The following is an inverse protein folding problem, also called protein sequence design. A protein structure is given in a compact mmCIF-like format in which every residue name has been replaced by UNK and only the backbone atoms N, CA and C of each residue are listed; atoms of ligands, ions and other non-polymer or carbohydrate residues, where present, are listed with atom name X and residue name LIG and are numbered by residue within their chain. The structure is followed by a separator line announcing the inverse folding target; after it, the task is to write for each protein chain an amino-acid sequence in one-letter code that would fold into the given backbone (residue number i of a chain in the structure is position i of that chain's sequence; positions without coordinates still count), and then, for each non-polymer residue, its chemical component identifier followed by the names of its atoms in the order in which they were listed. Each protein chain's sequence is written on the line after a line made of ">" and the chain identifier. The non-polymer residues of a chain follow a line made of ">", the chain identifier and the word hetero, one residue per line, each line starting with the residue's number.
data_IF_409900324328
#
_entry.id   IF_409900324328
#
_cell.length_a   1.000
_cell.length_b   1.000
_cell.length_c   1.000
_cell.angle_alpha   90.00
_cell.angle_beta   90.00
_cell.angle_gamma   90.00
#
_symmetry.space_group_name_H-M   'P 1'
#
loop_
_entity.id
_entity.type
_entity.pdbx_description
1 polymer ?
#
# COMPACT_ATOMS: atom_id res chain seq x y z
N UNK A 1 -5.92 -10.78 9.41
CA UNK A 1 -6.28 -9.27 8.95
C UNK A 1 -7.56 -8.48 9.24
N UNK A 2 -7.14 -7.42 8.42
CA UNK A 2 -7.98 -6.06 8.40
C UNK A 2 -9.17 -5.87 7.41
N UNK A 3 -9.86 -4.87 7.31
CA UNK A 3 -10.92 -4.62 6.36
C UNK A 3 -10.26 -3.62 5.66
N UNK A 4 -9.27 -2.98 5.89
CA UNK A 4 -7.89 -1.90 5.15
C UNK A 4 -7.14 -2.63 4.33
N UNK A 5 -6.70 -4.10 4.44
CA UNK A 5 -6.20 -4.81 4.14
C UNK A 5 -5.98 -4.81 2.24
N UNK A 6 -5.56 -4.78 1.28
CA UNK A 6 -5.66 -4.60 -0.12
C UNK A 6 -6.52 -6.34 -0.40
N UNK A 7 -7.40 -5.74 -1.55
CA UNK A 7 -8.47 -7.05 -1.55
C UNK A 7 -7.42 -8.05 -2.21
N UNK A 8 -6.89 -8.11 -2.71
CA UNK A 8 -5.71 -9.27 -3.11
C UNK A 8 -5.12 -10.24 -2.76
N UNK A 9 -4.71 -9.20 -1.40
CA UNK A 9 -4.13 -10.01 -0.48
C UNK A 9 -5.33 -11.15 0.72
N UNK A 10 -5.94 -10.63 0.63
CA UNK A 10 -7.44 -11.75 1.15
C UNK A 10 -8.12 -12.01 0.26
N UNK A 11 -8.01 -12.34 -1.17
CA UNK A 11 -7.98 -13.12 -1.99
C UNK A 11 -7.38 -14.57 -2.17
N UNK A 12 -5.81 -13.78 -2.40
CA UNK A 12 -4.71 -15.25 -1.79
C UNK A 12 -4.99 -16.02 -0.42
N UNK A 13 -5.10 -15.40 0.61
CA UNK A 13 -5.24 -16.22 2.06
C UNK A 13 -6.91 -16.57 2.02
N UNK A 14 -7.39 -16.25 1.13
CA UNK A 14 -9.06 -17.04 1.17
C UNK A 14 -8.88 -18.42 0.36
N UNK A 15 -8.10 -17.79 -1.23
CA UNK A 15 -7.62 -18.93 -1.90
C UNK A 15 -7.02 -20.42 -1.03
N UNK A 16 -6.00 -19.91 -0.24
CA UNK A 16 -5.49 -21.09 0.51
C UNK A 16 -5.90 -21.70 1.45
N UNK A 17 -6.79 -21.11 2.02
CA UNK A 17 -7.67 -20.97 3.34
C UNK A 17 -9.19 -22.66 2.40
N UNK A 18 -9.26 -22.28 1.63
CA UNK A 18 -9.92 -23.28 0.42
C UNK A 18 -9.21 -24.60 -0.01
N UNK A 19 -7.50 -24.33 -0.57
CA UNK A 19 -7.05 -25.52 -0.77
C UNK A 19 -6.45 -26.26 0.13
N UNK A 20 -6.75 -25.90 2.03
CA UNK A 20 -6.31 -26.61 3.36
C UNK A 20 -7.99 -27.09 3.16
N UNK A 21 -8.90 -27.51 2.64
CA UNK A 21 -10.18 -27.84 2.59
C UNK A 21 -10.85 -27.04 3.99
N UNK A 22 -10.66 -25.66 4.34
CA UNK A 22 -11.63 -24.57 5.41
C UNK A 22 -10.69 -24.67 6.72
N UNK A 23 -10.15 -25.37 6.68
CA UNK A 23 -9.69 -25.87 7.96
C UNK A 23 -9.33 -24.64 8.75
N UNK A 24 -9.35 -23.52 8.22
CA UNK A 24 -8.51 -22.33 8.93
C UNK A 24 -9.53 -21.23 8.40
N UNK A 25 -9.17 -20.34 9.68
CA UNK A 25 -10.96 -19.33 9.43
C UNK A 25 -9.45 -17.36 8.98
N UNK A 26 -10.77 -16.86 7.99
CA UNK A 26 -9.71 -15.38 8.23
C UNK A 26 -11.16 -14.37 9.15
N UNK A 27 -10.26 -13.89 9.83
CA UNK A 27 -10.66 -12.79 10.78
C UNK A 27 -10.21 -11.39 10.53
N UNK A 28 -11.41 -10.40 10.45
CA UNK A 28 -11.01 -9.07 9.76
C UNK A 28 -11.18 -8.15 10.57
N UNK A 29 -10.31 -7.23 11.81
CA UNK A 29 -10.40 -6.21 12.54
C UNK A 29 -11.57 -5.21 11.73
N UNK A 30 -12.42 -4.85 12.31
CA UNK A 30 -13.29 -3.35 11.61
C UNK A 30 -12.87 -2.51 11.98
N UNK A 31 -13.07 -1.38 11.17
CA UNK A 31 -13.07 -0.03 11.33
C UNK A 31 -14.25 0.56 12.14
N UNK A 32 -14.29 1.23 13.27
CA UNK A 32 -15.52 2.24 13.53
C UNK A 32 -15.31 3.14 12.87
N UNK A 33 -14.84 4.04 12.26
CA UNK A 33 -14.37 5.62 11.76
C UNK A 33 -14.97 5.17 10.00
N UNK A 34 -13.87 4.43 9.59
CA UNK A 34 -13.82 3.88 8.21
C UNK A 34 -12.55 5.03 8.01
N UNK A 35 -11.55 5.45 8.94
CA UNK A 35 -10.55 5.82 8.74
C UNK A 35 -9.49 5.03 9.41
N UNK A 36 -9.70 4.41 10.57
CA UNK A 36 -8.24 3.99 11.26
C UNK A 36 -8.94 2.32 12.04
N UNK A 37 -8.13 1.69 12.22
CA UNK A 37 -8.15 0.88 12.86
C UNK A 37 -7.52 0.49 14.12
N UNK A 38 -8.05 0.28 15.47
CA UNK A 38 -7.15 0.51 16.39
C UNK A 38 -6.12 -0.65 16.66
N UNK A 39 -4.80 -0.21 17.86
CA UNK A 39 -4.65 -1.81 17.98
C UNK A 39 -5.12 -2.46 19.04
N UNK A 40 -6.00 -2.09 19.54
CA UNK A 40 -6.61 -3.11 20.36
C UNK A 40 -7.66 -3.69 19.63
N UNK A 41 -8.23 -3.41 18.11
CA UNK A 41 -9.20 -4.13 17.52
C UNK A 41 -8.33 -5.29 17.03
N UNK A 42 -7.38 -5.09 16.34
CA UNK A 42 -6.08 -5.84 15.76
C UNK A 42 -6.10 -7.06 16.92
N UNK A 43 -5.70 -7.01 18.12
CA UNK A 43 -4.75 -7.36 19.30
C UNK A 43 -6.21 -8.44 19.56
N UNK A 44 -7.13 -8.05 20.06
CA UNK A 44 -8.38 -8.92 20.32
C UNK A 44 -9.27 -10.17 19.18
N UNK A 45 -8.52 -9.90 17.90
CA UNK A 45 -8.45 -11.10 17.32
C UNK A 45 -7.49 -11.92 17.15
N UNK A 46 -6.23 -11.42 18.25
CA UNK A 46 -4.79 -12.42 17.79
C UNK A 46 -4.81 -13.36 19.32
N UNK A 47 -5.23 -14.10 19.37
CA UNK A 47 -5.05 -15.80 19.86
C UNK A 47 -4.08 -16.69 19.73
N UNK A 48 -4.05 -17.68 20.55
CA UNK A 48 -3.12 -18.97 20.64
C UNK A 48 -3.34 -19.62 19.67
N UNK A 49 -4.36 -19.64 18.95
CA UNK A 49 -5.01 -20.33 17.94
C UNK A 49 -4.45 -19.78 16.09
N UNK A 50 -3.77 -18.32 16.55
CA UNK A 50 -3.55 -17.56 15.31
C UNK A 50 -2.51 -17.85 14.71
N UNK A 51 -2.15 -18.67 13.40
CA UNK A 51 -0.93 -18.94 12.70
C UNK A 51 -0.28 -17.75 11.89
N UNK A 52 -1.17 -16.46 11.99
CA UNK A 52 -0.56 -15.88 10.85
C UNK A 52 -1.44 -14.50 10.63
N UNK A 53 -0.69 -13.40 11.11
CA UNK A 53 -1.04 -11.65 10.78
C UNK A 53 -0.57 -11.07 9.55
N UNK A 54 -1.79 -11.02 8.58
CA UNK A 54 -1.41 -10.54 7.58
C UNK A 54 -2.19 -8.87 7.21
N UNK A 55 -1.40 -7.80 7.34
CA UNK A 55 -1.93 -6.59 7.13
C UNK A 55 -1.14 -5.22 6.11
N UNK A 56 -2.02 -4.56 5.94
CA UNK A 56 -0.84 -3.65 4.78
C UNK A 56 -0.27 -2.35 5.70
N UNK A 57 1.17 -2.60 6.04
CA UNK A 57 1.35 -1.44 6.76
C UNK A 57 0.72 0.18 6.39
N UNK A 58 0.73 0.21 5.09
CA UNK A 58 -0.35 1.77 4.50
C UNK A 58 -1.44 1.17 4.15
N UNK A 59 -2.26 1.25 4.56
CA UNK A 59 -3.72 1.25 3.96
C UNK A 59 -4.05 1.83 2.62
N UNK A 60 -4.19 1.36 1.70
CA UNK A 60 -4.38 1.99 0.40
C UNK A 60 -5.50 3.05 -0.14
N UNK A 61 -6.33 3.45 0.95
CA UNK A 61 -8.06 3.81 0.71
C UNK A 61 -7.80 4.75 2.21
N UNK A 62 -7.38 5.06 3.06
CA UNK A 62 -7.24 6.10 4.12
C UNK A 62 -5.68 6.49 4.51
N UNK A 63 -4.43 5.93 4.08
CA UNK A 63 -3.11 6.15 4.50
C UNK A 63 -2.65 5.62 6.12
N UNK A 64 -3.84 5.20 6.51
CA UNK A 64 -3.17 4.67 7.79
C UNK A 64 -2.62 3.78 8.03
N UNK A 65 -1.33 4.12 8.36
CA UNK A 65 0.12 3.17 8.36
C UNK A 65 0.48 2.97 10.20
N UNK A 66 0.26 1.29 10.15
CA UNK A 66 0.20 0.91 11.61
C UNK A 66 2.40 0.85 12.29
N UNK A 67 1.91 0.50 13.41
CA UNK A 67 3.60 0.46 13.72
C UNK A 67 3.69 -0.91 13.50
N UNK A 68 4.24 -1.26 12.82
CA UNK A 68 4.88 -2.79 12.03
C UNK A 68 5.91 -3.46 13.76
N UNK A 69 6.50 -2.81 14.47
CA UNK A 69 7.36 -3.02 16.20
C UNK A 69 5.86 -3.77 16.47
N UNK A 70 4.92 -2.77 16.83
CA UNK A 70 3.89 -2.83 18.10
C UNK A 70 3.37 -3.93 17.48
N UNK A 71 3.04 -4.33 16.53
CA UNK A 71 1.89 -5.25 15.89
C UNK A 71 2.62 -6.83 16.01
N UNK A 72 3.73 -6.30 15.96
CA UNK A 72 4.13 -7.62 15.42
C UNK A 72 4.74 -8.47 16.68
N UNK A 73 5.21 -7.87 17.58
CA UNK A 73 5.04 -7.83 19.07
C UNK A 73 4.24 -8.01 19.40
N UNK A 74 2.92 -7.87 19.57
CA UNK A 74 1.51 -8.79 19.79
C UNK A 74 1.16 -9.92 19.29
N UNK A 75 1.45 -10.14 18.05
CA UNK A 75 1.73 -11.58 17.17
C UNK A 75 2.20 -12.49 17.77
N UNK A 76 3.82 -12.17 18.14
CA UNK A 76 4.57 -13.09 18.68
C UNK A 76 4.46 -13.38 19.87
N UNK A 77 3.72 -13.17 21.31
CA UNK A 77 3.40 -13.18 21.99
C UNK A 77 2.67 -14.31 22.00
N UNK A 78 1.50 -14.11 21.31
CA UNK A 78 0.75 -15.38 20.80
C UNK A 78 0.91 -16.51 20.18
N UNK A 79 2.74 -16.64 19.56
CA UNK A 79 2.75 -17.25 18.86
C UNK A 79 2.59 -17.19 17.41
N UNK A 80 2.05 -16.51 16.75
CA UNK A 80 1.70 -15.93 15.41
C UNK A 80 2.74 -15.79 14.72
N UNK A 81 2.93 -15.58 13.46
CA UNK A 81 3.71 -15.31 12.28
C UNK A 81 3.33 -13.92 11.61
N UNK A 82 3.49 -12.97 11.38
CA UNK A 82 3.57 -11.62 10.45
C UNK A 82 3.92 -11.75 8.95
N UNK A 83 3.22 -11.68 8.36
CA UNK A 83 3.19 -10.77 6.90
C UNK A 83 2.87 -9.23 6.20
N UNK A 84 3.62 -8.87 6.28
CA UNK A 84 3.29 -7.06 5.93
C UNK A 84 3.17 -6.55 4.51
N UNK A 85 2.12 -6.12 3.99
CA UNK A 85 2.17 -5.68 2.35
C UNK A 85 2.99 -4.19 2.60
N UNK A 86 3.90 -3.79 2.41
CA UNK A 86 4.82 -2.77 2.12
C UNK A 86 4.88 -1.83 1.07
N UNK A 87 3.66 -2.27 -0.07
CA UNK A 87 3.54 -1.53 -0.88
C UNK A 87 3.28 -0.11 -1.08
N UNK A 88 2.23 0.59 -0.35
CA UNK A 88 2.37 2.10 -0.24
C UNK A 88 2.95 2.39 1.04
N UNK A 89 3.60 1.88 1.38
CA UNK A 89 5.21 2.24 2.45
C UNK A 89 6.45 2.22 1.76
N UNK A 90 6.97 1.34 1.34
CA UNK A 90 8.41 0.97 0.92
C UNK A 90 8.70 2.52 0.25
N UNK A 91 9.76 2.97 0.09
CA UNK A 91 10.17 4.33 -0.44
C UNK A 91 9.26 5.75 0.26
N UNK A 92 8.69 5.39 0.76
CA UNK A 92 7.74 6.62 1.45
C UNK A 92 7.60 6.83 2.96
N UNK A 93 7.69 5.70 3.51
CA UNK A 93 7.64 5.93 5.07
C UNK A 93 9.18 5.00 5.33
N UNK A 94 9.95 5.01 6.75
CA UNK A 94 11.05 4.63 7.16
C UNK A 94 10.51 3.16 8.21
N UNK A 95 10.67 2.34 7.14
CA UNK A 95 10.51 0.80 8.18
C UNK A 95 12.06 0.21 8.36
N UNK A 96 11.82 -0.27 9.27
CA UNK A 96 13.52 -0.96 9.66
C UNK A 96 12.54 -2.78 10.29
N UNK A 97 12.78 -3.48 9.73
CA UNK A 97 12.21 -5.02 9.75
C UNK A 97 12.93 -5.63 10.62
N UNK A 98 13.79 -5.47 10.94
CA UNK A 98 15.30 -6.29 11.29
C UNK A 98 15.09 -5.63 13.23
N UNK A 99 14.69 -4.70 13.70
CA UNK A 99 14.10 -4.30 14.40
C UNK A 99 13.04 -4.12 14.75
N UNK A 100 12.50 -4.65 14.23
CA UNK A 100 10.64 -5.08 14.41
C UNK A 100 10.61 -6.52 14.18
N UNK A 101 11.75 -7.57 14.25
CA UNK A 101 11.85 -8.56 14.05
C UNK A 101 10.41 -9.11 13.25
N UNK A 102 10.24 -8.66 11.89
CA UNK A 102 9.22 -9.10 11.15
C UNK A 102 9.39 -9.81 10.68
N UNK A 103 8.13 -11.30 10.02
CA UNK A 103 8.77 -12.33 10.11
C UNK A 103 8.72 -12.38 8.15
N UNK A 104 7.52 -11.75 8.11
CA UNK A 104 7.75 -11.80 6.10
C UNK A 104 7.29 -10.13 6.03
N UNK A 105 7.92 -9.85 4.44
CA UNK A 105 7.16 -8.53 3.87
C UNK A 105 6.92 -8.75 2.46
N UNK A 106 6.13 -8.15 1.63
CA UNK A 106 5.91 -8.06 0.25
C UNK A 106 6.02 -6.81 -0.06
N UNK A 107 6.02 -6.52 -1.33
CA UNK A 107 5.56 -5.06 -1.66
C UNK A 107 5.85 -5.08 -3.59
N UNK A 108 5.29 -4.01 -3.81
CA UNK A 108 5.30 -4.01 -5.24
C UNK A 108 6.53 -2.98 -5.01
N UNK A 109 7.13 -2.78 -6.76
CA UNK A 109 8.30 -1.56 -6.77
C UNK A 109 7.93 -0.85 -7.70
N UNK A 110 6.75 -0.72 -8.68
CA UNK A 110 6.66 0.58 -9.13
C UNK A 110 5.75 1.41 -8.53
N UNK A 111 5.54 1.73 -7.34
CA UNK A 111 4.76 2.85 -6.52
C UNK A 111 5.79 3.62 -6.16
N UNK A 112 5.99 3.96 -4.98
CA UNK A 112 7.03 4.82 -4.10
C UNK A 112 8.82 4.50 -4.67
N UNK A 113 9.10 3.27 -5.07
CA UNK A 113 10.63 2.71 -5.10
C UNK A 113 10.59 2.92 -6.54
N UNK A 114 9.54 3.69 -7.39
CA UNK A 114 9.98 3.76 -8.33
C UNK A 114 10.22 3.31 -9.54
N UNK A 115 10.22 2.05 -9.58
CA UNK A 115 10.54 1.24 -10.22
C UNK A 115 9.47 0.78 -12.17
N UNK A 116 8.45 1.72 -11.96
CA UNK A 116 7.42 1.78 -13.38
C UNK A 116 7.04 0.83 -13.76
N UNK A 117 6.42 0.93 -14.55
CA UNK A 117 5.10 -0.03 -15.06
C UNK A 117 5.86 -1.27 -15.54
N UNK A 118 5.02 -2.31 -14.72
CA UNK A 118 5.53 -3.92 -14.53
C UNK A 118 6.75 -4.50 -14.18
N UNK A 119 7.50 -3.00 -13.35
CA UNK A 119 8.17 -3.91 -12.41
C UNK A 119 7.67 -4.67 -11.04
N UNK A 120 8.78 -5.90 -11.10
CA UNK A 120 8.37 -7.05 -10.18
C UNK A 120 7.94 -6.56 -8.99
N UNK A 121 7.56 -7.57 -7.92
CA UNK A 121 7.13 -6.97 -6.56
C UNK A 121 8.58 -7.75 -5.85
N UNK A 122 8.82 -7.55 -4.88
CA UNK A 122 9.51 -8.59 -3.83
C UNK A 122 9.23 -9.09 -2.46
N UNK A 123 9.93 -10.23 -2.19
CA UNK A 123 9.81 -10.78 -1.01
C UNK A 123 10.80 -10.74 0.19
N UNK A 124 10.61 -10.32 0.80
CA UNK A 124 11.26 -10.55 2.21
C UNK A 124 11.12 -11.19 3.43
N UNK A 125 12.19 -12.37 3.85
CA UNK A 125 11.96 -13.24 5.01
C UNK A 125 12.60 -12.96 5.94
N UNK A 126 13.16 -13.62 7.09
CA UNK A 126 13.18 -13.31 7.86
C UNK A 126 14.68 -14.66 8.16
N UNK A 127 15.71 -14.29 8.11
CA UNK A 127 16.64 -15.40 7.60
C UNK A 127 16.77 -16.91 8.46
N UNK A 128 16.29 -16.25 9.62
CA UNK A 128 15.97 -17.80 10.39
C UNK A 128 14.54 -18.76 10.00
N UNK A 129 13.65 -18.18 9.35
CA UNK A 129 12.36 -18.55 8.68
C UNK A 129 12.60 -19.76 7.73
N UNK A 130 13.52 -18.90 6.55
CA UNK A 130 14.00 -19.45 5.29
C UNK A 130 14.03 -20.85 5.32
N UNK A 131 14.98 -21.39 6.42
CA UNK A 131 15.30 -22.52 6.43
C UNK A 131 14.07 -23.91 6.74
N UNK A 132 12.86 -22.66 7.84
CA UNK A 132 11.68 -23.49 8.42
C UNK A 132 10.74 -23.39 6.98
N UNK A 133 10.30 -22.31 6.36
CA UNK A 133 9.33 -21.62 5.23
C UNK A 133 9.45 -22.87 3.66
N UNK A 134 8.55 -23.23 3.38
CA UNK A 134 9.14 -23.73 1.91
C UNK A 134 7.56 -23.29 0.67
N UNK A 135 8.28 -23.10 0.17
CA UNK A 135 7.46 -22.82 -0.92
C UNK A 135 6.48 -23.47 -1.77
N UNK A 136 5.02 -23.51 -1.86
CA UNK A 136 4.26 -24.39 -2.57
C UNK A 136 4.24 -24.42 -3.99
N UNK A 137 4.96 -23.05 -4.70
CA UNK A 137 5.28 -24.13 -5.90
C UNK A 137 6.19 -23.91 -6.80
N UNK A 138 7.29 -24.88 -6.56
CA UNK A 138 8.37 -25.52 -7.02
C UNK A 138 8.48 -24.82 -8.66
N UNK A 139 10.23 -24.42 -8.72
CA UNK A 139 10.50 -23.87 -9.81
C UNK A 139 11.90 -23.84 -10.46
N UNK A 140 12.52 -24.43 -11.24
CA UNK A 140 13.69 -24.66 -11.99
C UNK A 140 14.76 -23.47 -11.20
N UNK A 141 14.27 -22.07 -11.16
CA UNK A 141 14.99 -21.12 -10.83
C UNK A 141 15.54 -21.20 -9.03
N UNK A 142 14.80 -21.46 -8.61
CA UNK A 142 14.50 -22.01 -7.05
C UNK A 142 15.16 -23.09 -6.42
N UNK A 143 15.72 -23.99 -7.59
CA UNK A 143 16.52 -25.32 -6.81
C UNK A 143 17.84 -24.67 -6.54
N UNK A 144 18.47 -25.76 -5.92
CA UNK A 144 20.44 -25.45 -5.39
C UNK A 144 21.12 -25.23 -6.58
N UNK A 145 20.98 -25.72 -7.48
CA UNK A 145 22.32 -26.32 -8.50
C UNK A 145 21.10 -25.85 -9.88
N UNK A 146 20.38 -24.75 -10.34
CA UNK A 146 19.32 -24.39 -11.10
C UNK A 146 19.95 -24.48 -12.41
N UNK A 147 21.36 -24.64 -13.13
CA UNK A 147 21.62 -25.26 -14.26
C UNK A 147 22.41 -26.54 -14.50
N UNK A 148 22.73 -27.36 -13.05
CA UNK A 148 22.60 -28.83 -13.21
C UNK A 148 21.37 -29.51 -14.05
N UNK A 149 19.82 -28.86 -14.44
CA UNK A 149 18.76 -29.49 -14.58
C UNK A 149 18.07 -30.86 -14.20
N UNK A 150 18.75 -31.24 -13.07
CA UNK A 150 18.27 -32.50 -12.93
C UNK A 150 16.57 -32.54 -12.97
N UNK A 151 15.87 -33.84 -12.81
CA UNK A 151 14.96 -34.46 -12.72
C UNK A 151 14.51 -34.21 -11.05
N UNK A 152 14.83 -34.37 -10.07
CA UNK A 152 14.82 -34.09 -9.06
C UNK A 152 14.76 -33.03 -8.19
N UNK A 153 13.89 -31.62 -7.64
CA UNK A 153 13.82 -30.48 -7.18
C UNK A 153 14.42 -30.19 -5.76
N UNK A 154 15.55 -29.86 -5.94
CA UNK A 154 16.30 -29.60 -4.16
C UNK A 154 16.23 -28.17 -3.88
N UNK A 155 15.35 -27.59 -3.11
CA UNK A 155 15.29 -26.00 -2.95
C UNK A 155 16.54 -25.87 -2.13
N UNK A 156 17.17 -24.80 -3.09
CA UNK A 156 17.78 -23.63 -2.10
C UNK A 156 17.99 -23.32 -0.68
N UNK A 157 19.01 -23.32 -0.41
CA UNK A 157 19.48 -22.99 1.19
C UNK A 157 18.75 -21.67 1.63
N UNK A 158 18.82 -20.80 0.50
CA UNK A 158 18.60 -19.32 0.37
C UNK A 158 17.02 -19.19 0.15
N UNK A 159 16.89 -17.29 0.25
CA UNK A 159 15.83 -16.97 -0.26
C UNK A 159 15.72 -17.32 -1.94
N UNK A 160 16.56 -17.43 -2.12
CA UNK A 160 16.11 -18.33 -3.92
C UNK A 160 15.24 -18.92 -4.19
N UNK A 161 14.87 -20.02 -2.73
CA UNK A 161 14.13 -21.24 -3.31
C UNK A 161 12.39 -20.51 -3.42
N UNK A 162 12.04 -19.36 -3.39
CA UNK A 162 11.30 -18.85 -3.86
C UNK A 162 10.84 -18.21 -5.19
N UNK A 163 12.21 -18.67 -5.42
CA UNK A 163 12.05 -18.50 -7.49
C UNK A 163 11.51 -19.11 -7.90
N UNK A 164 10.17 -18.42 -8.61
CA UNK A 164 9.65 -19.66 -9.52
C UNK A 164 10.40 -20.14 -10.69
N UNK A 165 10.74 -19.06 -11.90
CA UNK A 165 11.32 -19.11 -13.20
C UNK A 165 12.32 -18.07 -13.07
N UNK A 166 12.80 -17.66 -14.63
CA UNK A 166 13.66 -16.98 -14.50
C UNK A 166 13.02 -15.64 -14.95
N UNK A 167 13.97 -14.54 -14.33
CA UNK A 167 13.43 -13.34 -13.12
C UNK A 167 13.10 -12.49 -14.35
N UNK A 168 12.19 -11.37 -14.66
CA UNK A 168 11.84 -10.66 -15.69
C UNK A 168 13.69 -9.66 -15.87
N UNK A 169 14.31 -9.75 -16.53
CA UNK A 169 15.35 -8.87 -16.48
C UNK A 169 15.21 -7.35 -16.81
N UNK A 170 14.59 -7.49 -17.86
CA UNK A 170 14.38 -5.48 -18.60
C UNK A 170 13.66 -4.93 -16.93
N UNK A 171 12.83 -5.46 -16.61
CA UNK A 171 11.67 -4.88 -15.74
C UNK A 171 12.54 -5.06 -14.35
N UNK A 172 13.34 -5.72 -14.18
CA UNK A 172 14.24 -5.58 -12.52
C UNK A 172 15.20 -4.48 -12.67
N UNK A 173 15.87 -4.35 -13.84
CA UNK A 173 16.81 -2.92 -14.30
C UNK A 173 15.94 -1.74 -13.83
N UNK A 174 14.70 -1.78 -14.58
CA UNK A 174 14.63 -0.82 -14.11
C UNK A 174 14.11 0.24 -12.94
N UNK A 175 14.73 -1.08 -11.61
CA UNK A 175 14.30 -0.89 -10.47
C UNK A 175 15.35 0.05 -9.87
N UNK A 176 16.81 -0.38 -10.52
CA UNK A 176 17.78 0.11 -10.01
C UNK A 176 17.96 1.96 -9.92
N UNK A 177 17.49 2.74 -10.83
CA UNK A 177 17.60 4.11 -10.91
C UNK A 177 16.95 4.48 -10.21
N UNK A 178 15.55 3.63 -9.96
CA UNK A 178 14.44 4.27 -8.93
C UNK A 178 15.06 4.05 -7.72
N UNK A 179 15.80 3.13 -7.04
CA UNK A 179 16.41 2.43 -5.91
C UNK A 179 17.18 4.12 -5.46
N UNK A 180 18.31 3.82 -6.81
CA UNK A 180 19.59 4.81 -6.33
C UNK A 180 19.12 6.52 -5.83
N UNK A 181 17.54 6.47 -6.36
CA UNK A 181 17.47 8.33 -5.84
C UNK A 181 16.87 8.17 -4.87
N UNK A 182 16.12 7.04 -4.40
CA UNK A 182 15.60 6.97 -2.73
C UNK A 182 17.05 7.05 -2.29
N UNK A 183 17.88 6.11 -2.42
CA UNK A 183 19.30 6.29 -1.41
C UNK A 183 19.96 7.35 -1.53
N UNK A 184 19.88 7.66 -2.04
CA UNK A 184 20.94 9.35 -2.41
C UNK A 184 19.69 10.11 -1.58
N UNK A 185 18.68 10.44 -1.56
CA UNK A 185 18.03 11.33 -1.25
C UNK A 185 17.80 10.86 0.59
N UNK A 186 17.97 9.69 0.91
CA UNK A 186 17.73 8.99 2.07
C UNK A 186 16.10 9.71 2.90
N UNK A 187 15.93 8.03 2.72
CA UNK A 187 14.29 7.98 3.16
C UNK A 187 13.66 8.41 4.59
N UNK A 188 14.15 9.24 5.54
CA UNK A 188 14.19 10.35 6.36
C UNK A 188 13.77 11.44 5.62
N UNK A 189 14.51 11.89 5.18
CA UNK A 189 14.50 13.57 4.26
C UNK A 189 13.05 13.02 3.52
N UNK A 190 12.80 11.76 2.85
CA UNK A 190 11.64 11.66 1.93
C UNK A 190 10.32 11.67 2.75
N UNK A 191 10.52 10.59 3.54
CA UNK A 191 9.36 11.01 4.68
C UNK A 191 9.11 12.22 5.07
N UNK A 192 10.07 13.24 6.28
CA UNK A 192 9.77 14.29 6.34
C UNK A 192 9.13 15.29 5.70
N UNK A 193 9.43 15.32 4.07
CA UNK A 193 8.86 16.10 3.35
C UNK A 193 7.59 15.61 2.79
N UNK A 194 7.28 14.60 3.00
CA UNK A 194 5.62 13.80 2.55
C UNK A 194 5.07 14.31 3.60
N UNK A 195 5.12 14.23 5.11
CA UNK A 195 4.61 14.90 5.78
C UNK A 195 4.26 16.39 6.21
N UNK A 196 4.79 17.04 5.96
CA UNK A 196 4.85 18.15 5.79
C UNK A 196 3.94 18.33 4.38
N UNK A 197 4.28 17.80 3.40
CA UNK A 197 3.29 18.17 1.94
C UNK A 197 1.30 17.38 2.26
N UNK A 198 1.71 16.57 3.39
CA UNK A 198 0.52 15.77 3.40
C UNK A 198 -0.43 16.58 4.91
N UNK A 199 0.10 17.01 5.73
CA UNK A 199 -0.19 18.29 6.26
C UNK A 199 -0.49 19.58 5.65
N UNK A 200 -0.04 20.13 4.45
CA UNK A 200 -0.12 21.32 3.50
C UNK A 200 -1.49 20.86 2.89
N UNK A 201 -1.67 19.66 2.61
CA UNK A 201 -2.66 19.33 1.53
C UNK A 201 -4.08 19.31 2.71
N UNK A 202 -3.83 18.71 3.73
CA UNK A 202 -4.83 18.70 4.59
C UNK A 202 -5.35 20.44 5.19
N UNK A 203 -4.27 21.13 5.69
CA UNK A 203 -4.82 22.69 5.84
C UNK A 203 -5.08 23.08 4.82
N UNK A 204 -5.47 23.05 3.46
CA UNK A 204 -6.16 23.52 2.37
C UNK A 204 -7.19 22.65 1.91
N UNK A 205 -7.56 21.64 2.42
CA UNK A 205 -8.35 20.87 2.34
C UNK A 205 -9.27 21.41 3.17
N UNK A 206 -9.25 21.70 4.73
CA UNK A 206 -9.69 22.11 5.66
C UNK A 206 -10.62 23.70 5.37
N UNK A 207 -9.50 24.50 4.88
CA UNK A 207 -10.35 26.15 4.58
C UNK A 207 -10.63 25.98 2.99
N UNK A 208 -10.16 24.73 2.64
CA UNK A 208 -10.90 25.24 0.89
C UNK A 208 -12.05 24.47 0.11
N UNK A 209 -11.93 23.11 0.84
CA UNK A 209 -13.30 21.92 0.20
C UNK A 209 -13.89 21.64 1.11
N UNK A 210 -13.38 21.30 2.37
CA UNK A 210 -14.36 21.51 3.90
C UNK A 210 -15.66 22.19 3.74
N UNK A 211 -15.33 23.28 3.34
CA UNK A 211 -17.02 23.95 3.02
C UNK A 211 -17.86 24.05 1.74
N UNK A 212 -17.29 22.85 1.21
CA UNK A 212 -17.81 22.86 0.19
C UNK A 212 -18.33 21.10 -0.70
N UNK A 213 -18.30 20.83 0.84
CA UNK A 213 -18.92 19.16 1.39
C UNK A 213 -17.49 18.02 1.24
N UNK A 214 -16.65 18.74 1.29
CA UNK A 214 -16.02 17.69 1.18
C UNK A 214 -15.66 17.37 2.69
N UNK A 215 -14.79 15.85 3.03
CA UNK A 215 -14.55 15.44 4.25
C UNK A 215 -12.93 14.91 3.99
N UNK A 216 -12.39 14.76 5.29
CA UNK A 216 -10.71 14.08 5.15
C UNK A 216 -11.23 12.43 5.63
N UNK A 217 -10.46 11.69 4.45
CA UNK A 217 -10.66 10.64 4.49
C UNK A 217 -9.52 9.76 5.04
N UNK A 218 -8.38 10.40 5.67
CA UNK A 218 -7.45 9.98 6.17
C UNK A 218 -7.04 10.58 7.81
N UNK A 219 -5.93 9.86 8.19
CA UNK A 219 -5.84 10.58 9.48
C UNK A 219 -4.87 11.61 9.75
N UNK A 220 -5.38 12.08 10.72
CA UNK A 220 -4.95 13.73 10.99
C UNK A 220 -3.15 14.09 11.82
N UNK A 221 -3.30 12.71 12.34
CA UNK A 221 -2.02 12.46 13.11
C UNK A 221 -1.42 12.08 12.04
N UNK A 222 -0.05 12.89 11.44
CA UNK A 222 1.29 12.90 10.90
C UNK A 222 2.15 11.28 11.23
N UNK A 223 1.61 11.23 12.13
CA UNK A 223 2.72 9.52 12.81
C UNK A 223 2.34 8.24 12.38
N UNK A 224 1.00 8.72 12.41
CA UNK A 224 0.38 7.23 11.59
C UNK A 224 -0.88 7.48 10.30
N UNK A 225 -0.03 8.31 9.37
CA UNK A 225 -0.36 8.55 8.01
C UNK A 225 0.75 8.34 6.94
N UNK A 226 0.30 7.59 6.01
CA UNK A 226 1.07 7.61 4.89
C UNK A 226 1.78 8.79 4.06
N UNK A 227 2.05 8.48 2.56
CA UNK A 227 2.48 9.52 1.88
C UNK A 227 1.00 10.17 0.53
N UNK A 228 -0.34 10.05 0.65
CA UNK A 228 -1.20 10.10 0.44
C UNK A 228 -2.94 10.91 1.83
N UNK A 229 -3.68 11.89 0.70
CA UNK A 229 -4.66 11.81 1.28
C UNK A 229 -5.91 11.46 0.99
N UNK A 230 -6.87 11.05 1.24
CA UNK A 230 -8.52 10.69 0.85
C UNK A 230 -9.31 11.95 1.03
N UNK A 231 -9.87 12.43 0.49
CA UNK A 231 -11.54 13.29 0.39
C UNK A 231 -12.45 12.41 0.28
N UNK A 232 -13.09 12.71 1.14
CA UNK A 232 -14.50 12.39 0.82
C UNK A 232 -15.74 12.94 0.02
N UNK A 233 -16.24 12.43 -0.77
CA UNK A 233 -17.64 13.37 -1.44
C UNK A 233 -18.38 12.57 -2.48
N UNK A 234 -19.81 12.73 -1.71
CA UNK A 234 -20.82 12.00 -2.46
C UNK A 234 -20.61 11.98 -4.27
N UNK A 235 -20.13 13.29 -4.97
CA UNK A 235 -19.72 13.09 -6.26
C UNK A 235 -18.53 12.66 -6.17
N UNK A 236 -17.44 12.16 -5.67
CA UNK A 236 -15.84 11.86 -5.99
C UNK A 236 -15.72 11.10 -7.22
N UNK A 237 -16.38 10.19 -7.66
CA UNK A 237 -15.99 9.59 -8.90
C UNK A 237 -16.23 10.87 -10.31
N UNK A 238 -17.36 11.04 -10.46
CA UNK A 238 -17.73 12.29 -11.09
C UNK A 238 -16.44 13.89 -11.01
N UNK A 239 -16.33 14.50 -9.88
CA UNK A 239 -15.33 14.93 -9.37
C UNK A 239 -13.34 14.55 -10.18
N UNK A 240 -13.28 13.43 -9.58
CA UNK A 240 -12.26 12.86 -9.99
C UNK A 240 -11.68 12.74 -11.75
N UNK A 241 -13.15 12.28 -11.87
CA UNK A 241 -13.02 12.54 -14.16
C UNK A 241 -13.37 13.98 -14.36
N UNK A 242 -13.59 14.68 -13.84
CA UNK A 242 -13.27 16.38 -14.01
C UNK A 242 -12.14 16.78 -13.67
N UNK A 243 -11.40 16.40 -13.08
CA UNK A 243 -9.82 16.62 -12.66
C UNK A 243 -9.11 16.13 -13.75
N UNK A 244 -8.90 14.62 -14.13
CA UNK A 244 -8.32 14.15 -14.95
C UNK A 244 -8.79 14.66 -16.61
N UNK A 245 -9.93 15.38 -16.86
CA UNK A 245 -10.48 15.92 -17.90
C UNK A 245 -10.11 17.44 -18.14
N UNK A 246 -9.65 18.17 -17.01
CA UNK A 246 -9.60 19.47 -16.87
C UNK A 246 -10.84 20.52 -17.22
N UNK A 247 -10.64 21.58 -16.63
CA UNK A 247 -11.84 22.44 -16.98
C UNK A 247 -11.46 23.46 -18.16
N UNK A 248 -11.13 24.27 -18.04
CA UNK A 248 -10.46 25.18 -19.30
C UNK A 248 -9.05 25.47 -19.63
N UNK A 249 -7.98 25.26 -17.85
CA UNK A 249 -6.90 25.46 -18.57
C UNK A 249 -5.96 23.60 -19.24
N UNK A 250 -4.91 24.05 -19.40
CA UNK A 250 -3.78 22.65 -19.15
C UNK A 250 -3.84 21.71 -18.42
N UNK A 251 -4.22 22.33 -17.30
CA UNK A 251 -3.85 21.56 -15.84
C UNK A 251 -4.74 20.67 -16.03
N UNK A 252 -3.99 19.41 -15.76
CA UNK A 252 -4.58 18.37 -15.36
C UNK A 252 -4.25 17.59 -13.80
N UNK A 253 -5.20 16.90 -13.42
CA UNK A 253 -4.70 16.16 -11.91
C UNK A 253 -5.47 15.00 -12.20
N UNK A 254 -4.41 13.95 -12.11
CA UNK A 254 -4.89 12.06 -12.32
C UNK A 254 -4.98 11.76 -10.68
N UNK A 255 -6.21 12.23 -9.88
CA UNK A 255 -6.29 11.10 -8.98
C UNK A 255 -6.22 10.23 -9.17
N UNK A 256 -6.44 9.02 -7.68
CA UNK A 256 -6.97 7.74 -7.75
C UNK A 256 -8.34 7.89 -6.87
N UNK A 257 -10.27 6.94 -7.84
CA UNK A 257 -10.50 7.28 -7.08
C UNK A 257 -11.10 5.52 -6.79
N UNK A 258 -11.19 5.69 -5.05
CA UNK A 258 -11.92 4.36 -4.36
C UNK A 258 -13.44 4.38 -3.68
N UNK A 259 -14.10 3.37 -4.43
CA UNK A 259 -15.45 3.67 -4.14
C UNK A 259 -15.53 3.03 -2.52
N UNK A 260 -16.94 3.51 -2.02
CA UNK A 260 -17.69 4.44 -2.93
C UNK A 260 -17.57 5.67 -3.30
N UNK A 261 -16.67 6.61 -2.49
CA UNK A 261 -16.80 8.04 -2.48
C UNK A 261 -15.45 8.73 -2.35
N UNK A 262 -14.90 7.75 -2.43
CA UNK A 262 -13.23 8.24 -1.93
C UNK A 262 -12.40 9.02 -3.24
N UNK A 263 -11.45 10.50 -3.40
CA UNK A 263 -10.79 10.78 -4.17
C UNK A 263 -9.67 10.64 -3.25
N UNK A 264 -8.26 9.90 -3.74
CA UNK A 264 -7.36 10.07 -2.96
C UNK A 264 -5.97 10.89 -3.79
N UNK A 265 -5.13 11.35 -3.00
CA UNK A 265 -4.53 12.40 -3.66
C UNK A 265 -3.14 11.82 -2.82
N UNK A 266 -2.03 11.28 -3.58
CA UNK A 266 -0.47 10.92 -3.66
C UNK A 266 0.49 11.85 -3.65
N UNK A 267 1.40 12.01 -2.59
CA UNK A 267 2.45 12.68 -2.49
C UNK A 267 3.94 12.08 -2.75
N UNK A 268 4.76 12.43 -3.60
CA UNK A 268 6.25 11.81 -2.83
C UNK A 268 7.12 12.60 -3.09
N UNK A 269 8.16 12.82 -1.70
CA UNK A 269 9.13 14.19 -1.22
C UNK A 269 9.97 14.09 -2.41
N UNK A 270 10.18 13.18 -3.24
CA UNK A 270 10.85 13.57 -4.17
C UNK A 270 11.10 13.97 -5.44
N UNK A 271 9.71 14.56 -5.69
CA UNK A 271 9.46 15.10 -7.15
C UNK A 271 8.10 15.84 -7.12
N UNK A 272 6.80 15.46 -5.99
CA UNK A 272 6.10 16.74 -5.71
C UNK A 272 6.27 17.72 -5.33
N UNK A 273 5.52 19.12 -5.66
CA UNK A 273 5.91 20.14 -4.91
C UNK A 273 4.35 20.50 -4.05
N UNK A 274 5.04 21.59 -3.04
CA UNK A 274 3.99 22.17 -2.56
C UNK A 274 3.32 23.23 -3.67
N UNK A 275 3.40 24.03 -4.46
CA UNK A 275 2.43 24.19 -5.87
C UNK A 275 1.73 23.60 -6.48
N UNK A 276 2.11 21.95 -6.82
CA UNK A 276 1.22 21.05 -7.59
C UNK A 276 0.13 20.73 -6.49
N UNK A 277 0.03 20.90 -5.41
CA UNK A 277 -0.38 20.45 -4.42
C UNK A 277 -1.39 21.48 -3.81
N UNK A 278 -1.00 23.06 -4.45
CA UNK A 278 -2.41 23.82 -4.38
C UNK A 278 -2.51 23.96 -5.61
N UNK A 279 -1.92 23.86 -6.72
CA UNK A 279 -3.35 23.89 -7.69
C UNK A 279 -4.16 22.94 -7.89
N UNK A 280 -4.19 21.58 -7.61
CA UNK A 280 -4.48 20.50 -7.23
C UNK A 280 -6.05 20.51 -6.50
N UNK A 281 -5.79 21.22 -5.43
CA UNK A 281 -6.68 21.29 -4.86
C UNK A 281 -7.64 22.61 -4.78
N UNK A 282 -7.48 23.47 -5.92
CA UNK A 282 -7.61 24.84 -6.38
C UNK A 282 -8.40 24.39 -7.77
N UNK A 283 -8.09 23.04 -8.53
CA UNK A 283 -8.64 22.53 -9.60
C UNK A 283 -10.23 22.09 -8.90
N UNK A 284 -9.47 21.23 -7.45
CA UNK A 284 -10.99 20.56 -6.80
C UNK A 284 -12.31 21.75 -6.75
N UNK A 285 -11.78 22.89 -5.93
CA UNK A 285 -12.74 24.02 -5.73
C UNK A 285 -13.41 24.61 -7.01
N UNK A 286 -12.92 25.02 -8.20
CA UNK A 286 -13.01 25.18 -9.48
C UNK A 286 -14.04 24.53 -9.93
N UNK A 287 -13.95 23.23 -10.23
CA UNK A 287 -14.55 22.09 -10.61
C UNK A 287 -15.97 21.81 -9.56
N UNK A 288 -15.83 22.20 -8.18
CA UNK A 288 -16.93 22.37 -7.28
C UNK A 288 -18.06 23.47 -7.50
N UNK A 289 -17.30 24.68 -7.13
CA UNK A 289 -17.88 26.09 -7.50
C UNK A 289 -18.71 26.32 -8.72
N UNK A 290 -18.09 25.67 -9.86
CA UNK A 290 -18.90 25.41 -11.35
C UNK A 290 -19.78 24.57 -11.38
N UNK A 291 -20.09 23.62 -10.82
CA UNK A 291 -20.40 22.16 -10.70
C UNK A 291 -20.02 21.31 -11.72
N UNK A 292 -19.06 21.55 -12.49
CA UNK A 292 -18.65 21.33 -13.92
C UNK A 292 -18.75 19.40 -13.45
N UNK A 293 -18.34 18.96 -12.52
CA UNK A 293 -18.83 17.54 -12.19
C UNK A 293 -19.87 16.86 -12.76
N UNK A 294 -20.71 17.69 -13.09
CA UNK A 294 -22.31 17.73 -13.37
C UNK A 294 -22.33 17.03 -14.85
N UNK A 295 -21.29 17.67 -15.30
CA UNK A 295 -21.47 17.30 -17.24
C UNK A 295 -20.45 16.29 -17.09
N UNK A 296 -20.28 15.44 -16.32
CA UNK A 296 -20.01 14.21 -16.37
C UNK A 296 -21.05 12.70 -16.14
N UNK A 297 -20.77 12.28 -16.99
CA UNK A 297 -21.53 10.64 -17.18
C UNK A 297 -21.11 9.86 -16.12
N UNK A 298 -22.17 9.14 -15.27
CA UNK A 298 -21.75 8.20 -14.26
C UNK A 298 -22.13 6.69 -15.18
N UNK A 299 -20.79 6.20 -15.95
CA UNK A 299 -21.11 4.73 -16.68
C UNK A 299 -22.16 3.72 -15.79
N UNK A 300 -22.60 3.08 -16.41
CA UNK A 300 -23.42 2.01 -15.49
C UNK A 300 -22.33 0.66 -14.77
N UNK A 301 -21.02 1.13 -15.68
CA UNK A 301 -20.07 0.17 -14.46
C UNK A 301 -19.17 1.07 -14.00
N UNK A 302 -18.63 1.29 -13.00
CA UNK A 302 -17.19 2.34 -12.74
C UNK A 302 -16.01 1.18 -12.84
N UNK A 303 -15.11 1.59 -13.56
CA UNK A 303 -13.66 1.14 -13.32
C UNK A 303 -13.27 1.86 -12.85
N UNK A 304 -12.92 1.65 -12.03
CA UNK A 304 -11.39 2.30 -11.10
C UNK A 304 -9.73 2.10 -11.52
#
# INVERSE_FOLDING_TARGET
>A
SDSFNFPSDLYVIQGIIKDFGNKHKLELAQSEDGITISDDAINKLIDNDTALVVLSHTAFKSGLTYDIKKITEMAHAKGALVLWDLSHSAGAVEINLNDAKADMAVGCTYKYLNGGPGAPAYLYVREDLIKKLESPIWGWFGDQDPFAFNSEYRPADSIKKFLVGTPPVISLTAIEPGLDIILKAGISKIREKNIMQTDYMIFLINRILVPLGFSIGSPLDSSIRGSHVSIVHPEAYRISKAMIKGIKSDLKVIPDFRKPNNIRLSVSGLYSTFEEINKAILLIKEISDLRFYETIAIPKEIVT
#
